data_IF_845005436577
#
_entry.id   IF_845005436577
#
_cell.length_a   1.000
_cell.length_b   1.000
_cell.length_c   1.000
_cell.angle_alpha   90.00
_cell.angle_beta   90.00
_cell.angle_gamma   90.00
#
_symmetry.space_group_name_H-M   'P 1'
#
loop_
_entity.id
_entity.type
_entity.pdbx_description
1 polymer ?
#
# COMPACT_ATOMS: atom_id res chain seq x y z
N UNK A 1 31.70 -16.48 39.60
CA UNK A 1 30.48 -15.94 38.04
C UNK A 1 30.38 -17.04 37.47
N UNK A 2 29.46 -17.74 36.93
CA UNK A 2 29.85 -19.07 35.65
C UNK A 2 28.61 -18.34 34.94
N UNK A 3 29.31 -18.23 33.73
CA UNK A 3 28.35 -17.90 32.68
C UNK A 3 28.29 -19.07 32.07
N UNK A 4 26.90 -19.16 32.19
CA UNK A 4 26.28 -19.99 31.21
C UNK A 4 26.07 -19.79 29.73
N UNK A 5 26.85 -20.39 29.28
CA UNK A 5 26.30 -19.91 27.64
C UNK A 5 24.90 -20.44 26.90
N UNK A 6 24.60 -19.60 26.41
CA UNK A 6 22.97 -19.87 26.14
C UNK A 6 23.15 -20.78 24.45
N UNK A 7 22.73 -21.81 24.54
CA UNK A 7 22.52 -22.45 23.13
C UNK A 7 22.22 -21.86 21.86
N UNK A 8 23.52 -21.29 20.87
CA UNK A 8 22.63 -21.15 19.28
C UNK A 8 21.68 -21.89 18.63
N UNK A 9 20.80 -20.91 18.81
CA UNK A 9 19.89 -21.24 18.04
C UNK A 9 20.37 -20.96 16.36
N UNK A 10 20.25 -22.29 15.52
CA UNK A 10 20.75 -22.06 14.31
C UNK A 10 20.30 -20.46 13.47
N UNK A 11 21.20 -19.98 13.14
CA UNK A 11 20.93 -18.69 12.39
C UNK A 11 20.28 -19.75 11.16
N UNK A 12 19.14 -19.45 11.01
CA UNK A 12 18.55 -19.75 9.72
C UNK A 12 19.07 -18.93 8.73
N UNK A 13 19.41 -19.27 7.84
CA UNK A 13 20.20 -18.46 6.64
C UNK A 13 18.60 -18.25 5.72
N UNK A 14 18.37 -16.98 5.99
CA UNK A 14 17.80 -15.75 4.96
C UNK A 14 18.05 -16.17 3.41
N UNK A 15 17.76 -16.58 3.11
CA UNK A 15 18.21 -16.64 1.53
C UNK A 15 17.23 -15.09 0.87
N UNK A 16 17.78 -13.90 0.79
CA UNK A 16 16.98 -13.01 0.00
C UNK A 16 16.86 -13.09 -1.29
N UNK A 17 17.68 -13.81 -1.85
CA UNK A 17 17.15 -13.71 -3.29
C UNK A 17 16.03 -14.64 -3.51
N UNK A 18 15.01 -14.06 -4.99
CA UNK A 18 14.35 -14.35 -5.07
C UNK A 18 14.29 -15.91 -5.82
N UNK A 19 13.47 -17.12 -5.90
CA UNK A 19 13.38 -17.91 -6.52
C UNK A 19 13.09 -17.89 -7.59
N UNK A 20 13.25 -18.68 -8.53
CA UNK A 20 12.94 -18.46 -10.34
C UNK A 20 11.27 -18.26 -10.46
N UNK A 21 11.11 -18.72 -9.77
CA UNK A 21 9.15 -18.80 -10.24
C UNK A 21 8.88 -17.29 -9.93
N UNK A 22 9.48 -16.69 -8.53
CA UNK A 22 9.30 -15.60 -8.23
C UNK A 22 9.82 -14.53 -9.24
N UNK A 23 10.76 -14.64 -10.01
CA UNK A 23 11.58 -13.66 -11.12
C UNK A 23 10.40 -13.47 -12.09
N UNK A 24 10.27 -15.08 -12.18
CA UNK A 24 9.10 -15.00 -13.12
C UNK A 24 7.88 -14.14 -13.29
N UNK A 25 7.36 -14.14 -11.81
CA UNK A 25 6.30 -13.81 -11.43
C UNK A 25 6.27 -11.77 -11.75
N UNK A 26 7.84 -11.25 -11.67
CA UNK A 26 8.35 -10.00 -11.59
C UNK A 26 8.02 -9.68 -12.94
N UNK A 27 8.94 -10.80 -13.59
CA UNK A 27 8.95 -10.44 -15.44
C UNK A 27 7.42 -10.34 -15.97
N UNK A 28 6.50 -11.04 -15.46
CA UNK A 28 5.37 -11.49 -16.38
C UNK A 28 4.03 -9.80 -15.86
N UNK A 29 4.25 -9.84 -14.08
CA UNK A 29 3.10 -8.63 -13.97
C UNK A 29 3.72 -7.27 -14.81
N UNK A 30 5.48 -6.93 -14.69
CA UNK A 30 6.30 -5.74 -15.02
C UNK A 30 5.94 -5.97 -16.83
N UNK A 31 5.78 -6.81 -17.48
CA UNK A 31 5.37 -6.91 -18.93
C UNK A 31 3.94 -6.47 -18.90
N UNK A 32 3.43 -6.96 -18.55
CA UNK A 32 1.51 -6.71 -18.28
C UNK A 32 1.23 -5.06 -18.10
N UNK A 33 2.07 -4.75 -16.86
CA UNK A 33 1.70 -3.17 -16.93
C UNK A 33 2.75 -2.36 -17.39
N UNK A 34 3.85 -2.66 -18.33
CA UNK A 34 4.19 -1.88 -19.40
C UNK A 34 3.32 -1.50 -20.62
N UNK A 35 2.49 -2.87 -20.90
CA UNK A 35 1.48 -2.28 -21.88
C UNK A 35 0.06 -1.97 -21.17
N UNK A 36 -0.38 -2.14 -20.11
CA UNK A 36 -1.83 -1.40 -19.63
C UNK A 36 -1.63 -0.46 -18.89
N UNK A 37 -0.61 0.03 -18.32
CA UNK A 37 0.09 1.29 -17.04
C UNK A 37 0.68 2.28 -17.79
N UNK A 38 0.76 2.14 -19.29
CA UNK A 38 1.69 3.16 -19.56
C UNK A 38 1.39 4.88 -19.49
N UNK A 39 2.32 5.90 -19.27
CA UNK A 39 2.18 7.15 -19.13
C UNK A 39 0.70 7.98 -19.65
N UNK A 40 0.54 7.74 -20.92
CA UNK A 40 -0.79 7.84 -21.65
C UNK A 40 -2.18 7.18 -21.06
N UNK A 41 -2.14 6.37 -19.98
CA UNK A 41 -3.06 5.42 -19.31
C UNK A 41 -3.22 5.88 -17.93
N UNK A 42 -2.35 5.94 -17.38
CA UNK A 42 -2.05 6.62 -16.36
C UNK A 42 -2.16 8.30 -16.32
N UNK A 43 -2.50 9.07 -17.36
CA UNK A 43 -3.03 10.39 -17.36
C UNK A 43 -4.29 10.42 -17.59
N UNK A 44 -4.63 9.44 -18.74
CA UNK A 44 -6.32 9.12 -19.08
C UNK A 44 -7.26 8.59 -17.41
N UNK A 45 -6.38 7.72 -16.96
CA UNK A 45 -7.33 7.34 -15.76
C UNK A 45 -6.86 7.91 -14.51
N UNK A 46 -6.23 9.07 -14.42
CA UNK A 46 -6.10 9.68 -13.16
C UNK A 46 -7.51 11.26 -13.31
N UNK A 47 -7.85 11.41 -14.71
CA UNK A 47 -8.47 12.14 -14.88
C UNK A 47 -10.23 11.92 -14.33
N UNK A 48 -10.32 10.86 -15.07
CA UNK A 48 -11.93 9.79 -14.64
C UNK A 48 -12.26 10.17 -13.38
N UNK A 49 -13.40 9.81 -12.94
CA UNK A 49 -14.33 9.66 -11.95
C UNK A 49 -13.93 8.46 -10.92
N UNK A 50 -13.54 7.31 -11.86
CA UNK A 50 -13.67 6.08 -11.55
C UNK A 50 -12.30 6.27 -10.74
N UNK A 51 -11.17 6.54 -11.53
CA UNK A 51 -9.82 6.42 -11.46
C UNK A 51 -9.06 4.78 -11.83
N UNK A 52 -9.68 4.22 -12.60
CA UNK A 52 -9.03 2.95 -13.13
C UNK A 52 -10.28 2.67 -14.44
N UNK A 53 -9.29 1.42 -15.13
CA UNK A 53 -9.93 0.62 -15.76
C UNK A 53 -10.80 -0.39 -15.44
N UNK A 54 -11.82 -0.99 -16.04
CA UNK A 54 -12.80 -1.93 -15.52
C UNK A 54 -12.29 -3.25 -16.82
N UNK A 55 -11.49 -3.41 -17.69
CA UNK A 55 -11.14 -4.77 -17.94
C UNK A 55 -9.97 -4.58 -18.03
N UNK A 56 -9.17 -4.00 -17.83
CA UNK A 56 -7.50 -3.76 -16.91
C UNK A 56 -7.93 -4.40 -15.44
N UNK A 57 -8.67 -4.15 -14.53
CA UNK A 57 -9.00 -5.39 -13.13
C UNK A 57 -10.05 -6.30 -13.32
N UNK A 58 -10.56 -6.48 -14.41
CA UNK A 58 -10.98 -7.95 -14.42
C UNK A 58 -9.76 -8.73 -15.24
N UNK A 59 -8.86 -8.27 -16.32
CA UNK A 59 -7.85 -8.96 -16.78
C UNK A 59 -6.85 -9.20 -15.45
N UNK A 60 -6.42 -8.26 -14.40
CA UNK A 60 -5.44 -8.94 -13.64
C UNK A 60 -5.91 -9.63 -12.29
N UNK A 61 -7.70 -9.92 -12.20
CA UNK A 61 -7.97 -11.10 -11.60
C UNK A 61 -7.89 -12.15 -12.55
N UNK A 62 -8.52 -12.39 -14.11
CA UNK A 62 -8.81 -14.02 -14.48
C UNK A 62 -7.77 -14.32 -14.81
N UNK A 63 -6.82 -13.33 -15.75
CA UNK A 63 -5.75 -14.04 -16.15
C UNK A 63 -4.43 -13.95 -15.48
N UNK A 64 -4.31 -12.96 -14.23
CA UNK A 64 -3.11 -13.08 -13.41
C UNK A 64 -2.88 -13.67 -12.40
N UNK A 65 -4.51 -13.53 -12.11
CA UNK A 65 -5.07 -14.14 -10.68
C UNK A 65 -4.25 -12.93 -9.26
N UNK A 66 -4.09 -11.81 -9.85
CA UNK A 66 -3.04 -11.18 -9.06
C UNK A 66 -4.24 -10.47 -7.41
N UNK A 67 -5.45 -10.71 -7.50
CA UNK A 67 -6.62 -10.09 -6.39
C UNK A 67 -6.82 -11.21 -5.32
N UNK A 68 -6.67 -12.45 -6.07
CA UNK A 68 -6.30 -13.53 -5.21
C UNK A 68 -5.16 -14.22 -4.53
N UNK A 69 -4.04 -13.74 -4.97
CA UNK A 69 -2.71 -14.08 -4.29
C UNK A 69 -2.39 -14.40 -3.39
N UNK A 70 -2.70 -13.69 -2.26
CA UNK A 70 -2.78 -13.91 -0.88
C UNK A 70 -4.18 -14.12 0.11
N UNK A 71 -5.27 -14.23 -0.61
CA UNK A 71 -6.18 -15.12 -0.19
C UNK A 71 -6.47 -16.33 0.00
N UNK A 72 -6.56 -16.73 1.07
CA UNK A 72 -6.61 -18.68 1.35
C UNK A 72 -6.98 -19.46 0.18
N UNK A 73 -6.95 -20.40 0.02
CA UNK A 73 -7.79 -21.26 -1.26
C UNK A 73 -9.04 -21.45 -0.58
N UNK A 74 -8.73 -22.19 0.60
CA UNK A 74 -10.08 -22.10 1.16
C UNK A 74 -11.49 -20.91 0.60
N UNK A 75 -11.32 -20.18 0.71
CA UNK A 75 -11.66 -18.56 0.26
C UNK A 75 -11.84 -18.33 -1.62
N UNK A 76 -11.27 -19.43 -2.44
CA UNK A 76 -11.43 -18.87 -3.57
C UNK A 76 -9.59 -18.35 -3.93
N UNK A 77 -8.82 -18.27 -3.01
CA UNK A 77 -7.72 -17.56 -3.54
C UNK A 77 -6.30 -18.16 -3.91
N UNK A 78 -5.14 -17.52 -4.03
CA UNK A 78 -3.97 -18.97 -4.10
C UNK A 78 -3.63 -18.97 -3.06
N UNK A 79 -3.57 -18.33 -2.24
CA UNK A 79 -2.82 -18.51 -0.90
C UNK A 79 -1.44 -18.47 -0.94
N UNK A 80 -0.66 -17.74 -1.58
CA UNK A 80 0.77 -17.01 -1.28
C UNK A 80 0.79 -16.19 -0.88
N UNK A 81 2.45 -16.26 -0.30
CA UNK A 81 2.76 -15.25 1.01
C UNK A 81 2.82 -13.38 0.68
N UNK A 82 3.36 -12.99 1.19
CA UNK A 82 3.70 -11.84 1.51
C UNK A 82 4.80 -11.32 0.25
N UNK A 83 5.58 -12.14 0.17
CA UNK A 83 7.08 -11.72 -0.74
C UNK A 83 6.56 -11.93 -2.34
N UNK A 84 5.58 -12.61 -2.58
CA UNK A 84 4.50 -12.48 -3.59
C UNK A 84 4.01 -11.40 -3.88
N UNK A 85 3.37 -10.49 -3.22
CA UNK A 85 2.44 -9.87 -3.01
C UNK A 85 3.34 -8.75 -3.09
N UNK A 86 4.90 -8.18 -2.75
CA UNK A 86 5.96 -7.51 -2.74
C UNK A 86 6.01 -6.98 -4.27
N UNK A 87 6.48 -8.21 -4.64
CA UNK A 87 7.27 -8.16 -5.59
C UNK A 87 5.70 -7.44 -6.75
N UNK A 88 4.57 -7.89 -6.52
CA UNK A 88 3.84 -7.14 -7.69
C UNK A 88 3.25 -5.28 -7.10
N UNK A 89 3.35 -5.68 -5.99
CA UNK A 89 3.19 -3.99 -5.65
C UNK A 89 4.34 -3.11 -5.80
N UNK A 90 5.63 -3.68 -5.98
CA UNK A 90 6.97 -3.08 -6.42
C UNK A 90 6.74 -2.96 -8.06
N UNK A 91 6.59 -3.43 -9.22
CA UNK A 91 5.74 -3.05 -9.93
C UNK A 91 4.45 -2.38 -10.92
N UNK A 92 3.60 -2.53 -9.65
CA UNK A 92 2.61 -1.14 -9.87
C UNK A 92 2.46 -0.03 -9.37
N UNK A 93 4.25 0.01 -8.72
CA UNK A 93 4.66 1.52 -8.12
C UNK A 93 5.40 1.91 -9.00
N UNK A 94 5.95 1.04 -9.87
CA UNK A 94 6.98 1.32 -11.06
C UNK A 94 6.41 1.79 -12.06
N UNK A 95 5.02 1.60 -12.33
CA UNK A 95 4.05 1.69 -13.33
C UNK A 95 2.95 2.68 -12.90
N UNK A 96 3.19 3.59 -11.96
CA UNK A 96 1.89 4.41 -11.16
C UNK A 96 0.33 3.60 -11.55
N UNK A 97 0.05 2.24 -11.39
CA UNK A 97 -0.97 1.69 -11.63
C UNK A 97 -2.06 2.37 -11.23
N UNK A 98 -2.67 2.83 -11.98
CA UNK A 98 -4.49 3.61 -11.16
C UNK A 98 -5.47 2.34 -11.11
N UNK A 99 -5.46 1.41 -10.15
CA UNK A 99 -6.20 0.41 -9.45
C UNK A 99 -6.71 0.29 -8.42
N UNK A 100 -7.84 -0.18 -7.70
CA UNK A 100 -8.36 -0.14 -6.36
C UNK A 100 -7.68 -1.83 -5.90
N UNK A 101 -6.40 -1.71 -6.42
CA UNK A 101 -5.50 -3.09 -5.58
C UNK A 101 -5.60 -2.91 -4.41
N UNK A 102 -4.92 -1.73 -3.74
CA UNK A 102 -4.52 -1.14 -2.43
C UNK A 102 -5.33 -1.55 -1.42
N UNK A 103 -6.43 -0.89 -2.05
CA UNK A 103 -7.39 -1.16 -0.92
C UNK A 103 -8.12 -2.32 -0.67
N UNK A 104 -8.40 -2.88 -2.36
CA UNK A 104 -8.98 -4.48 -2.04
C UNK A 104 -8.07 -5.17 -1.23
N UNK A 105 -6.95 -5.41 -1.77
CA UNK A 105 -6.17 -6.53 -1.54
C UNK A 105 -5.06 -6.28 -0.28
N UNK A 106 -4.53 -5.38 -0.30
CA UNK A 106 -3.71 -4.89 0.92
C UNK A 106 -4.28 -4.97 2.24
N UNK A 107 -5.71 -3.97 2.35
CA UNK A 107 -6.21 -3.38 3.54
C UNK A 107 -7.07 -4.70 3.76
N UNK A 108 -8.44 -4.35 2.68
CA UNK A 108 -9.77 -4.93 3.15
C UNK A 108 -9.75 -6.47 2.83
N UNK A 109 -8.91 -7.73 2.17
CA UNK A 109 -8.63 -8.59 2.31
C UNK A 109 -7.98 -8.95 3.24
N UNK A 110 -6.96 -8.03 3.53
CA UNK A 110 -6.08 -8.40 4.98
C UNK A 110 -6.64 -8.43 6.33
N UNK A 111 -7.92 -7.58 6.66
CA UNK A 111 -8.58 -7.01 7.69
C UNK A 111 -9.94 -8.45 7.67
N UNK A 112 -9.93 -9.14 6.63
CA UNK A 112 -11.06 -10.08 6.54
C UNK A 112 -10.23 -11.30 7.16
N UNK A 113 -9.23 -11.44 6.44
CA UNK A 113 -8.21 -12.78 6.46
C UNK A 113 -7.57 -12.41 8.11
N UNK A 114 -6.74 -11.77 8.47
CA UNK A 114 -6.91 -11.11 9.97
C UNK A 114 -8.10 -11.20 11.03
N UNK A 115 -9.33 -10.93 11.20
CA UNK A 115 -10.52 -10.88 11.82
C UNK A 115 -10.28 -12.17 12.40
N UNK A 116 -10.13 -13.08 11.66
CA UNK A 116 -10.79 -14.66 12.21
C UNK A 116 -11.85 -15.16 12.32
N UNK A 117 -12.76 -14.62 11.29
CA UNK A 117 -14.09 -14.65 11.15
C UNK A 117 -14.48 -15.41 10.03
N UNK A 118 -14.78 -16.62 10.28
CA UNK A 118 -14.92 -17.32 8.63
C UNK A 118 -15.82 -17.09 8.23
N UNK A 119 -17.34 -16.73 8.71
CA UNK A 119 -18.60 -16.36 8.53
C UNK A 119 -18.22 -15.26 7.49
N UNK A 120 -17.05 -14.10 7.96
CA UNK A 120 -17.01 -13.14 7.30
C UNK A 120 -15.80 -13.05 6.18
N UNK A 121 -15.14 -13.89 6.36
CA UNK A 121 -14.21 -14.43 5.48
C UNK A 121 -14.82 -15.14 3.71
N UNK A 122 -16.09 -16.00 4.50
CA UNK A 122 -16.74 -16.74 3.22
C UNK A 122 -17.38 -16.25 2.39
N UNK A 123 -17.91 -15.37 2.86
CA UNK A 123 -19.01 -14.11 2.47
C UNK A 123 -18.35 -13.12 1.63
N UNK A 124 -16.86 -12.46 1.94
CA UNK A 124 -16.59 -11.42 0.95
C UNK A 124 -15.24 -11.90 0.40
N UNK A 125 -13.92 -12.90 0.71
CA UNK A 125 -12.99 -12.90 -0.06
C UNK A 125 -13.25 -13.40 -0.91
N UNK A 126 -14.33 -14.46 -1.67
CA UNK A 126 -14.39 -14.70 -3.11
C UNK A 126 -14.62 -13.97 -4.09
N UNK A 127 -15.63 -12.96 -3.71
CA UNK A 127 -15.92 -11.72 -4.04
C UNK A 127 -14.48 -10.70 -4.64
N UNK A 128 -13.53 -10.41 -3.81
CA UNK A 128 -12.25 -9.98 -3.97
C UNK A 128 -11.65 -10.48 -4.63
N UNK A 129 -11.36 -11.53 -4.55
CA UNK A 129 -10.29 -13.28 -5.63
C UNK A 129 -10.50 -12.79 -6.98
N UNK A 130 -12.45 -12.82 -6.76
CA UNK A 130 -12.62 -12.69 -8.36
C UNK A 130 -12.46 -11.86 -9.04
N UNK A 131 -12.06 -10.53 -8.58
CA UNK A 131 -12.24 -8.92 -8.82
C UNK A 131 -13.55 -8.53 -9.08
N UNK A 132 -14.72 -9.04 -8.29
CA UNK A 132 -16.15 -8.66 -8.57
C UNK A 132 -16.62 -7.91 -7.54
N UNK A 133 -15.56 -7.77 -6.37
CA UNK A 133 -16.08 -6.96 -5.13
C UNK A 133 -14.49 -6.15 -5.22
N UNK A 134 -15.02 -4.47 -5.33
CA UNK A 134 -13.74 -3.86 -4.90
C UNK A 134 -14.12 -3.53 -3.81
N UNK A 135 -13.20 -3.74 -2.76
CA UNK A 135 -13.46 -3.52 -1.10
C UNK A 135 -12.38 -2.29 -0.58
N UNK A 136 -12.77 -1.51 0.63
CA UNK A 136 -11.66 -0.87 0.98
C UNK A 136 -11.84 -1.19 2.74
N UNK A 137 -11.01 -0.62 3.23
CA UNK A 137 -10.68 -0.44 4.83
C UNK A 137 -11.17 1.11 5.48
N UNK A 138 -11.72 2.12 5.11
CA UNK A 138 -12.54 3.02 6.13
C UNK A 138 -11.72 3.49 8.22
N UNK A 139 -10.31 3.74 7.91
CA UNK A 139 -10.20 4.01 9.20
C UNK A 139 -9.90 5.23 9.82
N UNK A 140 -9.15 6.60 9.00
CA UNK A 140 -8.91 7.54 8.98
C UNK A 140 -10.03 8.73 9.42
N UNK A 141 -10.08 9.12 10.20
CA UNK A 141 -11.14 10.28 10.86
C UNK A 141 -10.58 11.42 10.47
N UNK A 142 -10.79 12.86 10.91
CA UNK A 142 -10.55 14.28 10.53
C UNK A 142 -9.23 14.56 11.69
N UNK A 143 -9.10 13.61 13.00
CA UNK A 143 -8.07 13.29 13.87
C UNK A 143 -6.32 13.71 12.97
N UNK A 144 -6.55 12.50 11.96
CA UNK A 144 -4.95 12.15 11.34
C UNK A 144 -4.61 10.93 12.03
N UNK A 145 -4.81 10.90 13.08
CA UNK A 145 -4.32 9.44 13.92
C UNK A 145 -3.98 8.46 13.39
N UNK A 146 -3.16 7.65 13.72
CA UNK A 146 -3.19 6.31 13.39
C UNK A 146 -3.47 5.02 14.01
N UNK A 147 -3.93 5.64 15.22
CA UNK A 147 -3.85 4.71 16.48
C UNK A 147 -5.09 4.47 16.91
N UNK A 148 -5.71 3.97 18.24
CA UNK A 148 -7.07 3.38 18.64
C UNK A 148 -7.51 4.74 19.17
N UNK A 149 -6.97 5.76 19.97
CA UNK A 149 -7.13 6.71 20.07
C UNK A 149 -8.00 8.04 18.81
N UNK A 150 -7.45 7.52 17.39
CA UNK A 150 -8.03 8.22 16.09
C UNK A 150 -9.48 7.83 15.92
N UNK A 151 -9.98 6.65 16.35
CA UNK A 151 -11.36 6.26 16.16
C UNK A 151 -12.10 6.60 17.14
N UNK A 152 -13.22 7.60 16.68
CA UNK A 152 -13.96 8.74 17.32
C UNK A 152 -15.24 7.91 16.71
N UNK A 153 -15.64 7.63 15.73
CA UNK A 153 -16.44 7.29 15.08
C UNK A 153 -17.28 6.06 15.61
N UNK A 154 -18.77 6.42 16.09
CA UNK A 154 -19.62 5.52 16.83
C UNK A 154 -20.37 4.34 16.33
N UNK A 155 -20.52 2.80 16.84
CA UNK A 155 -20.95 1.82 16.50
C UNK A 155 -22.50 1.92 17.64
N UNK A 156 -23.74 1.55 17.33
CA UNK A 156 -24.71 1.21 18.22
C UNK A 156 -25.37 0.28 17.68
N UNK A 157 -25.56 -0.64 18.76
CA UNK A 157 -26.61 -1.92 18.31
C UNK A 157 -26.01 -3.13 18.92
N UNK A 158 -26.19 -4.38 18.38
CA UNK A 158 -25.77 -5.69 19.57
C UNK A 158 -25.79 -6.35 18.52
N UNK A 159 -25.39 -7.89 19.08
CA UNK A 159 -25.83 -9.22 17.99
C UNK A 159 -25.34 -8.98 16.39
N UNK A 160 -26.55 -9.17 15.97
CA UNK A 160 -26.82 -9.28 14.05
C UNK A 160 -26.99 -7.86 13.79
N UNK A 161 -27.13 -6.62 14.59
CA UNK A 161 -27.80 -5.35 14.00
C UNK A 161 -27.14 -4.34 14.71
N UNK A 162 -26.14 -3.69 13.91
CA UNK A 162 -25.55 -2.28 14.05
C UNK A 162 -25.94 -1.46 13.10
N UNK A 163 -25.53 0.05 13.81
CA UNK A 163 -25.86 0.97 12.77
C UNK A 163 -24.53 1.93 12.99
N UNK A 164 -24.11 2.61 12.20
CA UNK A 164 -22.49 3.65 12.11
C UNK A 164 -23.37 5.26 11.98
N UNK A 165 -22.53 5.53 12.88
CA UNK A 165 -22.74 7.23 12.54
C UNK A 165 -21.12 7.85 13.00
N UNK A 166 -21.14 8.95 11.82
CA UNK A 166 -19.92 9.66 11.57
C UNK A 166 -18.85 9.52 10.39
N UNK A 167 -18.03 9.94 10.61
CA UNK A 167 -17.35 10.24 9.34
C UNK A 167 -15.86 10.00 8.95
N UNK A 168 -15.31 9.00 7.92
CA UNK A 168 -13.75 8.70 7.56
C UNK A 168 -13.91 9.57 6.35
N UNK A 169 -12.39 9.69 6.43
CA UNK A 169 -11.68 10.62 5.59
C UNK A 169 -10.65 9.60 4.73
N UNK A 170 -9.93 10.21 3.77
CA UNK A 170 -8.89 9.95 3.06
C UNK A 170 -8.99 8.50 2.60
N UNK A 171 -10.51 7.52 2.36
CA UNK A 171 -10.51 6.43 2.18
C UNK A 171 -10.21 6.15 0.69
N UNK A 172 -9.12 5.30 0.91
CA UNK A 172 -8.91 4.88 -0.61
C UNK A 172 -9.82 3.75 -1.18
N UNK A 173 -9.72 4.51 -2.80
CA UNK A 173 -11.08 3.50 -3.55
C UNK A 173 -12.56 4.10 -3.13
N UNK A 174 -12.47 4.82 -2.00
CA UNK A 174 -13.97 4.60 -1.22
C UNK A 174 -15.35 5.11 -1.92
N UNK A 175 -14.82 5.99 -3.03
CA UNK A 175 -15.96 5.91 -3.75
C UNK A 175 -16.74 5.19 -4.73
N UNK A 176 -15.64 4.21 -5.16
CA UNK A 176 -16.36 2.96 -5.95
C UNK A 176 -16.40 1.71 -5.33
N UNK A 177 -15.70 2.05 -3.79
CA UNK A 177 -16.12 0.21 -2.98
C UNK A 177 -17.31 -0.28 -3.21
N UNK A 178 -17.56 -1.80 -3.40
CA UNK A 178 -19.11 -1.96 -3.23
C UNK A 178 -18.76 -3.35 -1.43
N UNK A 179 -17.73 -2.99 -1.16
CA UNK A 179 -17.85 -3.53 0.43
C UNK A 179 -16.82 -2.39 1.16
N UNK A 180 -17.51 -2.16 1.63
CA UNK A 180 -16.16 -1.24 3.13
C UNK A 180 -16.05 -1.43 4.41
N UNK A 181 -15.15 -1.57 4.64
CA UNK A 181 -14.65 -2.39 6.34
C UNK A 181 -14.00 -0.97 6.74
N UNK A 182 -15.24 -0.95 7.72
CA UNK A 182 -14.87 0.41 9.13
C UNK A 182 -15.17 0.04 10.12
N UNK A 183 -13.71 1.28 10.68
CA UNK A 183 -12.96 1.06 11.84
C UNK A 183 -14.31 1.65 12.86
N UNK A 184 -14.96 1.16 13.93
CA UNK A 184 -15.90 2.45 14.48
C UNK A 184 -15.79 1.49 16.56
N UNK A 185 -16.44 2.62 17.22
CA UNK A 185 -16.30 2.47 18.43
C UNK A 185 -17.36 2.06 18.82
N UNK A 186 -17.35 0.94 20.39
CA UNK A 186 -18.46 0.43 20.61
C UNK A 186 -17.90 0.76 22.27
N UNK A 187 -19.35 0.00 22.84
CA UNK A 187 -18.90 0.29 24.76
C UNK A 187 -17.85 -0.46 24.81
N UNK A 188 -17.53 -2.15 23.95
CA UNK A 188 -16.67 -2.36 24.09
C UNK A 188 -15.15 -2.30 24.01
N UNK A 189 -15.19 -1.34 23.18
CA UNK A 189 -14.00 -0.64 21.98
C UNK A 189 -13.85 -0.57 20.83
N UNK A 190 -12.81 -0.72 20.39
CA UNK A 190 -13.11 -0.32 18.80
C UNK A 190 -13.20 -1.62 18.01
N UNK A 191 -14.19 -1.48 16.93
CA UNK A 191 -14.61 -3.10 16.00
C UNK A 191 -14.21 -2.47 14.78
N UNK A 192 -14.35 -3.58 13.98
CA UNK A 192 -14.95 -3.38 12.88
C UNK A 192 -16.11 -4.15 12.52
N UNK A 193 -16.37 -3.28 11.22
CA UNK A 193 -17.53 -3.34 10.34
C UNK A 193 -17.71 -3.30 8.82
N UNK A 194 -18.42 -4.64 8.63
CA UNK A 194 -18.80 -4.63 7.12
C UNK A 194 -20.00 -3.78 6.82
N UNK A 195 -19.66 -3.13 5.53
CA UNK A 195 -20.81 -2.22 5.49
C UNK A 195 -20.93 -2.19 3.51
N UNK A 196 -22.40 -2.67 3.30
CA UNK A 196 -22.29 -2.42 1.65
C UNK A 196 -21.99 -1.16 1.01
N UNK A 197 -21.59 -1.43 -0.03
CA UNK A 197 -21.76 -0.10 -1.38
C UNK A 197 -22.80 0.61 -1.20
N UNK A 198 -23.58 0.20 -1.08
CA UNK A 198 -25.40 1.21 -1.46
C UNK A 198 -25.93 0.98 -0.19
N UNK A 199 -25.20 0.68 0.72
CA UNK A 199 -26.04 0.85 2.70
C UNK A 199 -26.75 2.32 2.37
N UNK A 200 -28.00 2.13 2.52
CA UNK A 200 -28.71 3.38 3.11
C UNK A 200 -27.94 4.36 4.23
N UNK A 201 -28.06 5.60 4.11
CA UNK A 201 -27.80 6.30 5.32
C UNK A 201 -25.92 6.82 4.93
N UNK A 202 -25.18 5.85 3.95
CA UNK A 202 -23.77 6.25 3.51
C UNK A 202 -23.83 6.95 2.66
N UNK A 203 -23.16 8.35 2.57
CA UNK A 203 -22.75 9.29 1.38
C UNK A 203 -21.27 9.14 0.88
N UNK A 204 -21.27 9.38 -0.16
CA UNK A 204 -19.59 9.47 -0.54
C UNK A 204 -19.57 10.81 -1.23
N UNK A 205 -18.03 11.05 -1.39
CA UNK A 205 -17.77 12.33 -2.12
C UNK A 205 -15.94 12.36 -1.93
N UNK A 206 -15.74 12.02 -3.64
CA UNK A 206 -14.51 11.96 -4.09
C UNK A 206 -13.45 13.39 -3.54
N UNK A 207 -12.47 13.01 -3.04
CA UNK A 207 -11.90 14.36 -2.74
C UNK A 207 -10.55 14.61 -3.67
N UNK A 208 -10.57 15.92 -4.08
CA UNK A 208 -9.14 16.61 -5.07
C UNK A 208 -8.22 16.57 -3.63
N UNK A 209 -7.30 15.28 -4.42
CA UNK A 209 -6.08 15.36 -3.69
C UNK A 209 -4.58 15.78 -4.49
N UNK A 210 -3.34 16.00 -4.45
CA UNK A 210 -2.28 16.02 -4.95
C UNK A 210 -1.65 15.04 -5.91
N UNK A 211 -1.88 13.76 -5.01
CA UNK A 211 -1.85 12.85 -5.96
C UNK A 211 -3.32 12.13 -6.83
N UNK A 212 -3.15 12.25 -7.94
CA UNK A 212 -4.66 12.05 -8.48
C UNK A 212 -4.33 10.80 -8.94
N UNK A 213 -3.42 10.01 -8.79
CA UNK A 213 -3.20 8.61 -9.76
C UNK A 213 -3.67 7.16 -8.53
N UNK A 214 -3.92 7.54 -7.66
CA UNK A 214 -4.52 7.05 -5.75
C UNK A 214 -5.90 7.97 -5.65
N UNK A 215 -7.17 7.46 -6.09
CA UNK A 215 -8.26 8.51 -5.61
C UNK A 215 -8.65 7.87 -4.09
N UNK A 216 -8.93 9.04 -3.47
CA UNK A 216 -9.41 8.77 -1.87
C UNK A 216 -11.04 9.39 -1.87
N UNK A 217 -11.67 9.10 -1.05
CA UNK A 217 -13.06 9.50 -0.53
C UNK A 217 -12.82 10.24 1.27
N UNK A 218 -14.20 11.04 0.92
CA UNK A 218 -15.02 11.34 2.56
C UNK A 218 -16.29 10.47 2.04
N UNK A 219 -16.49 9.67 3.15
CA UNK A 219 -17.48 8.48 3.78
C UNK A 219 -18.42 9.42 5.26
N UNK A 220 -19.35 9.73 4.52
CA UNK A 220 -20.30 9.88 5.88
C UNK A 220 -21.34 8.91 6.02
N UNK A 221 -21.72 8.72 7.46
CA UNK A 221 -22.52 7.42 8.10
C UNK A 221 -23.51 8.35 8.50
N UNK A 222 -24.63 8.01 8.67
CA UNK A 222 -26.03 8.27 9.27
C UNK A 222 -26.96 7.30 9.59
N UNK A 223 -26.45 6.67 10.73
CA UNK A 223 -27.48 5.38 11.31
C UNK A 223 -27.35 4.30 10.20
N UNK A 224 -26.06 4.02 9.70
CA UNK A 224 -25.61 3.15 8.16
C UNK A 224 -25.82 1.70 9.04
N UNK A 225 -26.75 0.67 8.21
CA UNK A 225 -26.63 -0.73 8.47
C UNK A 225 -24.93 -0.93 8.57
N UNK A 226 -24.89 -2.20 9.77
CA UNK A 226 -23.63 -2.42 9.31
C UNK A 226 -23.38 -3.78 9.96
N UNK A 227 -22.53 -4.93 9.52
CA UNK A 227 -22.65 -6.23 10.45
C UNK A 227 -21.37 -6.21 10.54
N UNK A 228 -20.87 -6.80 12.27
CA UNK A 228 -19.74 -6.68 12.90
C UNK A 228 -18.80 -7.82 12.36
N UNK A 229 -17.58 -7.54 12.00
CA UNK A 229 -16.23 -8.65 12.04
C UNK A 229 -15.87 -9.25 13.06
N UNK A 230 -15.64 -9.99 13.51
CA UNK A 230 -14.39 -10.72 14.51
C UNK A 230 -15.77 -10.13 15.58
N UNK A 231 -15.34 -10.17 16.54
CA UNK A 231 -15.39 -10.12 18.16
C UNK A 231 -15.56 -8.57 18.46
N UNK A 232 -16.60 -7.83 19.19
CA UNK A 232 -17.16 -6.75 20.01
C UNK A 232 -16.10 -6.48 20.91
N UNK A 233 -14.94 -4.93 20.56
CA UNK A 233 -13.94 -4.46 21.19
C UNK A 233 -12.60 -5.09 20.76
N UNK A 234 -12.71 -6.27 19.90
CA UNK A 234 -11.39 -6.93 19.40
C UNK A 234 -10.87 -6.27 17.78
N UNK A 235 -11.31 -5.28 17.43
CA UNK A 235 -10.95 -4.71 16.36
C UNK A 235 -9.51 -4.03 16.02
N UNK A 236 -9.27 -3.13 17.24
CA UNK A 236 -7.86 -3.02 17.46
C UNK A 236 -6.90 -3.29 16.75
N UNK A 237 -6.73 -4.98 17.25
CA UNK A 237 -5.41 -5.98 17.64
C UNK A 237 -5.32 -6.24 15.45
N UNK A 238 -6.49 -5.87 15.35
CA UNK A 238 -7.18 -6.47 13.31
C UNK A 238 -5.99 -5.27 13.02
N UNK A 239 -6.65 -4.24 13.09
CA UNK A 239 -6.44 -3.10 12.85
C UNK A 239 -4.88 -2.43 12.50
N UNK A 240 -4.42 -2.63 13.87
CA UNK A 240 -2.54 -3.07 13.89
C UNK A 240 -2.11 -3.72 12.89
N UNK A 241 -2.74 -4.82 13.30
CA UNK A 241 -1.73 -6.01 12.71
C UNK A 241 -1.91 -5.73 10.73
N UNK A 242 -3.03 -5.00 10.23
CA UNK A 242 -2.85 -4.54 8.99
C UNK A 242 -2.27 -3.31 8.65
N UNK A 243 -2.26 -2.56 9.52
CA UNK A 243 -1.27 -1.56 9.13
C UNK A 243 0.10 -2.19 9.42
N UNK A 244 0.43 -2.58 9.92
CA UNK A 244 1.87 -3.14 9.80
C UNK A 244 1.86 -3.50 8.40
N UNK A 245 1.30 -4.75 7.94
CA UNK A 245 1.19 -5.24 6.60
C UNK A 245 0.72 -4.20 5.49
N UNK A 246 -0.08 -2.96 5.86
CA UNK A 246 -0.09 -2.22 4.68
C UNK A 246 1.12 -1.28 4.67
N UNK A 247 2.47 -1.06 5.87
CA UNK A 247 3.31 -0.29 5.87
C UNK A 247 4.52 -0.98 4.75
N UNK A 248 4.42 -2.47 4.84
CA UNK A 248 5.07 -3.23 4.06
C UNK A 248 4.42 -3.16 2.54
N UNK A 249 3.61 -3.32 2.25
CA UNK A 249 2.94 -3.25 1.09
C UNK A 249 3.37 -1.69 0.43
N UNK A 250 3.17 -0.71 1.18
CA UNK A 250 3.40 0.43 0.53
C UNK A 250 4.87 0.80 0.46
N UNK A 251 5.91 0.10 1.45
CA UNK A 251 7.25 0.00 1.33
C UNK A 251 7.88 -0.61 -0.25
N UNK A 252 7.27 -1.14 -0.66
CA UNK A 252 7.37 -2.06 -1.78
C UNK A 252 7.15 -1.33 -3.00
N UNK A 253 6.13 -0.91 -3.06
CA UNK A 253 5.66 0.04 -4.15
C UNK A 253 6.22 1.33 -4.08
N UNK A 254 6.45 1.92 -3.14
CA UNK A 254 7.66 2.87 -2.63
C UNK A 254 9.24 2.83 -3.66
N UNK A 255 9.52 1.02 -3.59
CA UNK A 255 10.69 0.96 -4.12
C UNK A 255 10.48 1.00 -5.11
N UNK A 256 9.60 0.58 -6.00
CA UNK A 256 8.93 0.13 -7.64
C UNK A 256 9.07 1.34 -8.27
N UNK A 257 8.52 2.68 -6.94
CA UNK A 257 8.17 4.15 -7.69
C UNK A 257 9.58 4.92 -7.64
N UNK A 258 10.78 4.60 -6.86
CA UNK A 258 11.85 5.24 -6.65
C UNK A 258 12.68 4.59 -7.40
N UNK A 259 12.79 3.31 -7.87
CA UNK A 259 13.37 2.85 -9.46
C UNK A 259 13.26 3.25 -10.43
N UNK A 260 11.88 3.57 -10.44
CA UNK A 260 11.59 4.59 -11.74
C UNK A 260 12.05 5.73 -12.45
N UNK A 261 11.91 6.06 -10.91
CA UNK A 261 12.46 7.67 -10.39
C UNK A 261 14.20 7.82 -10.94
N UNK A 262 14.68 7.21 -10.41
CA UNK A 262 16.35 6.31 -10.42
C UNK A 262 16.77 6.61 -12.28
N UNK A 263 15.64 5.23 -12.91
CA UNK A 263 15.79 5.09 -13.77
C UNK A 263 15.89 6.33 -15.24
N UNK A 264 15.21 7.13 -15.17
CA UNK A 264 14.42 8.48 -15.66
C UNK A 264 15.51 9.13 -15.94
N UNK A 265 15.85 9.49 -14.33
CA UNK A 265 17.40 10.29 -13.91
C UNK A 265 18.55 9.85 -15.04
N UNK A 266 18.98 8.68 -14.54
CA UNK A 266 19.85 8.20 -15.42
C UNK A 266 19.77 8.20 -16.99
N UNK A 267 18.57 7.84 -17.34
CA UNK A 267 18.86 7.25 -18.87
C UNK A 267 19.07 9.07 -19.41
N UNK A 268 17.87 9.98 -19.06
CA UNK A 268 17.88 11.41 -19.27
C UNK A 268 19.31 12.13 -19.02
N UNK A 269 19.98 11.81 -18.07
CA UNK A 269 21.55 12.17 -18.10
C UNK A 269 22.30 11.27 -18.65
N UNK A 270 22.16 10.53 -19.57
CA UNK A 270 22.82 9.94 -20.94
C UNK A 270 22.67 10.66 -22.28
N UNK A 271 21.52 10.88 -22.43
CA UNK A 271 21.26 11.33 -23.42
C UNK A 271 21.32 13.11 -23.79
N UNK A 272 20.91 13.93 -22.70
CA UNK A 272 20.70 15.48 -22.35
C UNK A 272 22.25 16.31 -22.33
N UNK A 273 22.12 16.70 -23.29
CA UNK A 273 23.53 17.43 -23.75
C UNK A 273 23.44 18.72 -23.75
N UNK A 274 24.29 19.53 -22.63
CA UNK A 274 24.61 20.57 -22.65
C UNK A 274 26.56 20.54 -22.35
N UNK A 275 26.98 22.18 -22.52
CA UNK A 275 28.15 22.42 -22.85
C UNK A 275 28.71 21.21 -23.64
N UNK A 276 28.13 21.21 -24.66
CA UNK A 276 29.40 20.67 -25.63
C UNK A 276 29.23 18.88 -25.33
N UNK A 277 28.64 18.26 -24.25
CA UNK A 277 28.80 16.57 -23.61
C UNK A 277 27.84 16.23 -23.24
N UNK A 278 26.67 15.31 -22.90
CA UNK A 278 26.21 14.48 -22.01
C UNK A 278 26.08 15.22 -20.71
N UNK A 279 25.21 15.43 -20.03
CA UNK A 279 25.03 16.02 -18.58
C UNK A 279 25.42 14.96 -17.97
N UNK A 280 24.97 13.12 -17.90
CA UNK A 280 25.85 12.88 -16.77
C UNK A 280 27.23 12.59 -16.90
N UNK A 281 28.39 13.26 -17.82
CA UNK A 281 29.66 13.47 -17.89
C UNK A 281 29.91 14.45 -16.74
N UNK A 282 29.26 15.40 -16.34
CA UNK A 282 29.34 15.85 -15.34
C UNK A 282 29.17 15.14 -13.48
N UNK A 283 30.46 15.55 -12.72
CA UNK A 283 30.19 14.90 -11.45
C UNK A 283 29.04 15.13 -10.29
N UNK A 284 28.24 16.33 -10.63
CA UNK A 284 27.21 16.87 -10.03
C UNK A 284 26.27 15.71 -10.40
N UNK A 285 26.00 15.51 -11.60
CA UNK A 285 24.54 14.97 -12.08
C UNK A 285 25.21 13.30 -11.74
N UNK A 286 26.55 12.80 -12.37
CA UNK A 286 26.89 11.31 -11.51
C UNK A 286 26.70 11.19 -9.99
N UNK A 287 27.02 12.21 -9.43
CA UNK A 287 27.16 11.30 -8.12
C UNK A 287 25.48 11.43 -7.35
N UNK A 288 24.53 12.74 -8.01
CA UNK A 288 23.00 13.14 -7.66
C UNK A 288 22.65 11.06 -7.86
N UNK A 289 23.12 10.57 -9.47
CA UNK A 289 22.56 9.62 -9.88
C UNK A 289 22.85 8.05 -8.79
N UNK A 290 24.06 8.51 -8.00
CA UNK A 290 25.11 7.80 -7.14
C UNK A 290 24.41 7.14 -5.82
N UNK A 291 24.01 8.20 -5.41
CA UNK A 291 23.39 8.70 -4.46
C UNK A 291 21.75 8.40 -3.97
N UNK A 292 20.97 8.54 -5.14
CA UNK A 292 19.88 8.01 -5.35
C UNK A 292 19.86 6.45 -5.90
N UNK A 293 21.01 5.81 -6.47
CA UNK A 293 20.90 4.06 -6.92
C UNK A 293 21.32 3.52 -4.67
N UNK A 294 22.44 4.03 -4.12
CA UNK A 294 22.70 3.51 -2.88
C UNK A 294 21.08 3.60 -1.78
N UNK A 295 20.43 4.94 -2.19
CA UNK A 295 19.51 4.64 -0.89
C UNK A 295 18.22 4.25 -1.72
N UNK A 296 18.20 3.45 -2.78
CA UNK A 296 17.15 2.65 -3.30
C UNK A 296 17.60 1.12 -3.52
N UNK A 297 18.89 1.03 -3.50
CA UNK A 297 19.08 -0.43 -2.80
C UNK A 297 18.73 -0.53 -1.40
N UNK A 298 19.43 0.82 -0.87
CA UNK A 298 19.16 0.21 0.84
C UNK A 298 17.44 -0.20 1.00
N UNK A 299 16.63 0.84 0.43
CA UNK A 299 15.32 0.40 0.74
C UNK A 299 14.40 -0.66 -0.06
N UNK A 300 15.04 -1.18 -1.25
CA UNK A 300 14.55 -1.97 -1.61
C UNK A 300 15.11 -3.85 -0.32
N UNK A 301 16.35 -3.39 0.26
CA UNK A 301 17.22 -4.54 0.74
C UNK A 301 15.63 -4.29 2.40
N UNK A 302 15.41 -3.43 2.84
CA UNK A 302 14.57 -2.93 3.85
C UNK A 302 13.04 -3.54 3.69
N UNK A 303 12.21 -3.19 2.25
CA UNK A 303 11.40 -3.28 1.95
C UNK A 303 11.03 -5.32 1.91
N UNK A 304 12.01 -5.61 1.63
CA UNK A 304 12.21 -7.49 0.97
C UNK A 304 12.57 -7.98 2.62
N UNK A 305 13.34 -7.43 3.57
CA UNK A 305 13.18 -8.46 4.04
C UNK A 305 11.93 -8.02 5.42
N UNK A 306 11.03 -6.90 4.85
CA UNK A 306 10.17 -6.46 6.08
C UNK A 306 8.96 -7.81 5.19
N UNK A 307 9.34 -7.79 3.85
CA UNK A 307 7.78 -8.76 2.81
C UNK A 307 8.27 -10.33 3.40
N UNK A 308 9.12 -10.15 3.82
CA UNK A 308 10.05 -11.74 3.86
C UNK A 308 8.95 -12.35 5.67
N UNK A 309 9.57 -10.96 6.84
CA UNK A 309 9.00 -11.54 7.92
C UNK A 309 7.13 -10.96 7.86
N UNK A 310 6.58 -9.98 7.06
CA UNK A 310 5.05 -10.27 6.66
C UNK A 310 5.17 -11.63 6.26
N UNK A 311 5.55 -12.44 5.51
CA UNK A 311 5.14 -13.74 5.07
C UNK A 311 5.31 -14.98 5.88
N UNK A 312 5.83 -14.72 7.23
CA UNK A 312 6.53 -16.03 8.10
C UNK A 312 5.73 -14.94 9.21
N UNK A 313 4.77 -14.22 9.06
CA UNK A 313 4.15 -13.48 10.34
C UNK A 313 5.06 -13.55 11.61
N UNK A 314 6.01 -12.98 11.71
CA UNK A 314 7.46 -13.53 12.63
C UNK A 314 7.71 -11.95 13.64
N UNK A 315 7.78 -12.33 14.73
CA UNK A 315 7.89 -11.47 16.06
C UNK A 315 8.32 -9.97 15.77
N UNK A 316 9.07 -9.91 14.54
CA UNK A 316 9.87 -8.58 14.29
C UNK A 316 9.13 -7.62 13.13
N UNK A 317 7.98 -8.81 12.60
CA UNK A 317 7.02 -7.91 11.56
C UNK A 317 6.98 -6.33 12.18
N UNK A 318 6.65 -5.92 13.19
CA UNK A 318 6.20 -4.66 13.64
C UNK A 318 7.21 -3.87 13.61
N UNK A 319 8.28 -4.13 14.11
CA UNK A 319 9.43 -3.27 13.98
C UNK A 319 10.07 -2.76 12.73
N UNK A 320 10.16 -4.18 11.64
CA UNK A 320 10.37 -4.14 10.61
C UNK A 320 9.63 -3.55 9.58
N UNK A 321 8.32 -3.47 9.84
CA UNK A 321 7.58 -2.53 8.68
C UNK A 321 7.76 -1.22 9.29
N UNK A 322 7.68 -0.57 9.88
CA UNK A 322 7.53 0.71 10.69
C UNK A 322 9.06 1.21 10.00
N UNK A 323 10.37 0.08 9.94
CA UNK A 323 11.73 0.54 9.88
C UNK A 323 11.59 0.55 8.24
N UNK A 324 10.99 0.08 7.47
CA UNK A 324 10.96 0.23 5.95
C UNK A 324 9.78 1.49 5.65
N UNK A 325 9.39 1.28 5.84
CA UNK A 325 8.18 2.45 5.78
C UNK A 325 8.72 3.84 5.95
N UNK A 326 9.47 3.96 7.13
CA UNK A 326 9.66 5.30 7.58
C UNK A 326 11.22 5.38 6.26
N UNK A 327 12.11 4.18 6.00
CA UNK A 327 13.36 4.78 5.07
C UNK A 327 12.69 4.75 3.26
N UNK A 328 11.64 3.63 3.08
CA UNK A 328 11.19 4.06 1.70
C UNK A 328 10.54 5.27 1.08
N UNK A 329 9.72 5.66 1.95
CA UNK A 329 9.57 6.85 2.08
C UNK A 329 10.34 8.03 1.71
N UNK A 330 11.35 8.63 2.71
CA UNK A 330 12.56 9.37 2.27
C UNK A 330 12.84 9.14 0.71
N UNK A 331 13.43 7.71 0.79
CA UNK A 331 13.89 7.24 -0.05
C UNK A 331 13.35 7.65 -1.71
N UNK A 332 12.17 7.25 -1.50
CA UNK A 332 10.99 8.10 -3.08
C UNK A 332 11.19 9.06 -2.66
N UNK A 333 10.57 9.72 -2.02
CA UNK A 333 10.65 11.28 -2.03
C UNK A 333 11.69 11.94 -2.43
N UNK A 334 12.66 11.46 -2.01
CA UNK A 334 14.59 12.18 -2.41
C UNK A 334 14.93 11.61 -4.01
N UNK A 335 14.43 10.64 -4.39
CA UNK A 335 14.95 9.89 -5.77
C UNK A 335 13.54 10.72 -6.54
N UNK A 336 12.82 11.24 -6.28
CA UNK A 336 11.84 11.46 -7.02
C UNK A 336 12.11 13.17 -7.39
N UNK A 337 12.37 13.86 -6.08
CA UNK A 337 12.41 14.97 -6.18
C UNK A 337 13.85 15.24 -7.13
N UNK A 338 15.40 14.44 -7.03
CA UNK A 338 16.43 14.51 -8.05
C UNK A 338 15.97 13.97 -8.99
N UNK A 339 15.00 13.21 -8.91
CA UNK A 339 14.87 13.26 -10.92
C UNK A 339 14.28 14.35 -11.69
N UNK A 340 13.58 14.76 -10.79
CA UNK A 340 12.68 16.41 -11.36
C UNK A 340 13.92 17.48 -11.45
N UNK A 341 15.00 17.42 -10.48
CA UNK A 341 15.83 18.16 -10.28
C UNK A 341 17.35 18.18 -11.61
N UNK A 342 16.96 16.96 -12.18
CA UNK A 342 18.14 16.17 -13.09
C UNK A 342 17.73 16.92 -14.56
N UNK A 343 16.01 16.84 -14.52
CA UNK A 343 15.32 17.19 -15.64
C UNK A 343 15.73 18.25 -15.96
N UNK A 344 15.22 19.12 -14.95
CA UNK A 344 15.70 20.50 -14.82
C UNK A 344 13.71 20.83 -15.34
N UNK A 345 13.99 22.11 -15.88
CA UNK A 345 12.80 22.91 -16.58
C UNK A 345 11.77 21.63 -16.86
N UNK A 346 11.80 21.01 -17.68
CA UNK A 346 10.66 19.95 -18.23
C UNK A 346 10.41 19.42 -17.25
N UNK A 347 11.43 18.25 -16.33
CA UNK A 347 10.95 17.51 -15.16
C UNK A 347 9.52 18.39 -14.31
N UNK A 348 9.52 19.71 -14.23
CA UNK A 348 8.43 20.24 -13.58
C UNK A 348 7.42 20.86 -14.61
N UNK A 349 7.29 20.20 -16.04
CA UNK A 349 6.05 20.55 -16.81
C UNK A 349 4.98 19.09 -16.90
N UNK A 350 3.60 19.79 -17.31
CA UNK A 350 2.73 18.63 -17.31
C UNK A 350 2.82 17.35 -18.15
N UNK A 351 3.67 17.50 -19.37
CA UNK A 351 4.19 17.05 -20.65
C UNK A 351 5.26 16.00 -20.06
N UNK A 352 6.22 15.94 -19.16
CA UNK A 352 6.94 14.75 -18.38
C UNK A 352 6.43 14.51 -16.95
N UNK A 353 6.49 12.90 -16.96
CA UNK A 353 5.69 12.02 -15.60
C UNK A 353 6.61 12.43 -14.46
N UNK A 354 7.77 12.78 -14.44
CA UNK A 354 8.24 13.12 -12.87
C UNK A 354 7.82 13.67 -12.36
N UNK A 355 7.10 14.56 -12.38
CA UNK A 355 5.95 14.86 -11.64
C UNK A 355 4.98 14.34 -10.91
N UNK A 356 4.49 12.82 -11.39
CA UNK A 356 3.36 11.92 -11.41
C UNK A 356 4.05 11.13 -9.77
N UNK A 357 5.45 10.83 -10.04
CA UNK A 357 6.18 10.03 -9.34
C UNK A 357 6.52 10.82 -7.87
N UNK A 358 6.32 12.10 -7.96
CA UNK A 358 7.16 13.05 -7.08
C UNK A 358 5.67 13.03 -6.14
N UNK A 359 4.42 13.24 -6.86
CA UNK A 359 3.06 13.76 -6.22
C UNK A 359 2.58 12.30 -5.60
N UNK A 360 2.92 10.82 -6.38
CA UNK A 360 2.80 9.60 -5.54
C UNK A 360 3.78 9.79 -4.45
N UNK A 361 5.07 10.07 -4.38
CA UNK A 361 5.93 9.73 -3.38
C UNK A 361 5.50 10.07 -2.46
N UNK A 362 5.11 11.59 -2.06
CA UNK A 362 4.34 12.60 -1.30
C UNK A 362 3.05 12.05 -0.69
N UNK A 363 2.18 11.32 -1.81
CA UNK A 363 0.81 10.65 -1.16
C UNK A 363 1.37 9.38 0.05
N UNK A 364 1.92 8.67 -0.65
CA UNK A 364 2.73 7.82 0.34
C UNK A 364 3.69 7.88 1.52
N UNK A 365 4.31 8.84 1.16
CA UNK A 365 5.19 9.12 2.40
C UNK A 365 3.91 9.74 3.42
N UNK A 366 2.42 9.92 3.53
CA UNK A 366 1.66 10.16 4.44
C UNK A 366 0.95 9.48 5.33
N UNK A 367 0.47 8.26 3.81
CA UNK A 367 -0.45 7.09 3.94
C UNK A 367 0.41 5.98 5.39
N UNK A 368 -0.75 6.05 6.19
CA UNK A 368 -1.02 5.11 7.20
C UNK A 368 0.23 5.47 7.92
N UNK A 369 0.63 6.87 8.25
CA UNK A 369 1.93 7.42 9.12
C UNK A 369 3.25 8.33 8.07
N UNK A 370 3.30 9.18 8.62
CA UNK A 370 4.78 9.67 8.18
C UNK A 370 6.46 9.11 8.47
N UNK A 371 7.48 9.46 7.81
CA UNK A 371 8.64 8.60 8.78
C UNK A 371 8.69 9.18 10.30
N UNK A 372 8.63 10.29 10.51
CA UNK A 372 8.49 10.73 12.03
C UNK A 372 8.22 9.79 12.57
N UNK A 373 6.54 9.58 12.46
CA UNK A 373 5.65 8.60 13.13
C UNK A 373 6.07 7.09 13.26
N UNK A 374 6.62 6.47 12.31
CA UNK A 374 7.34 5.37 12.38
C UNK A 374 8.21 5.21 13.07
N UNK A 375 9.59 6.13 13.46
CA UNK A 375 10.67 6.27 13.69
C UNK A 375 9.60 6.05 15.24
N UNK A 376 9.22 7.21 15.40
CA UNK A 376 8.96 6.92 16.95
C UNK A 376 8.03 5.71 17.45
N UNK A 377 7.41 4.85 16.32
CA UNK A 377 6.60 3.28 16.50
C UNK A 377 7.76 2.75 16.72
N UNK A 378 8.83 2.60 16.14
CA UNK A 378 9.79 1.61 15.95
C UNK A 378 10.86 1.92 17.50
N UNK A 379 10.96 3.10 17.59
CA UNK A 379 11.73 3.16 18.66
C UNK A 379 10.76 2.37 20.08
N UNK A 380 9.86 2.96 20.17
CA UNK A 380 9.08 2.71 21.21
C UNK A 380 8.89 0.66 20.79
N UNK A 381 8.90 -0.13 20.06
CA UNK A 381 8.39 -1.72 19.62
C UNK A 381 9.75 -2.42 20.10
N UNK A 382 11.11 -1.66 19.84
CA UNK A 382 12.66 -1.79 20.40
C UNK A 382 12.97 -1.61 21.68
N UNK A 383 11.98 -1.47 22.24
CA UNK A 383 12.31 -0.54 23.86
C UNK A 383 12.92 0.66 24.60
N UNK A 384 13.03 1.67 23.17
CA UNK A 384 13.78 3.29 23.43
C UNK A 384 12.50 4.00 23.76
#
# INVERSE_FOLDING_TARGET
MRYRAQTTRGLLHVNFAFTEEQDQLRDFVRSFLEEKSSEEEVRRLMDTDNGYDTAVWSQMAEQLGLQSLIIPEAHGGQGFGYVELIIVLEEMGRSLLCAPFFSSVVLAANTLIHSGDEAAMAAHLPGIASGETIATLALSEESGKWNADGIAMQASGGGDSWTLSGTKMYVLDGHIANLVLVAARTAAGVSVFAVDGDAAGMARENLSTMDQTRKQARLTFDNTPATLIGTDGGGWDILERVLDLAAVGLAAEQVGGAQMCLDMAVDYAKVRVQFGRPIGSFQAIKHKCADMLLEVESAKSAAYYAGWAASEMNDELPSVASLAKAYCSEAYFHAAAENIQIHGGIGFTWEHPAHLYFKRAKSSELLFGDPTYHRELLAQRIGI
#
